data_IF_198134209949
#
_entry.id   IF_198134209949
#
_cell.length_a   1.000
_cell.length_b   1.000
_cell.length_c   1.000
_cell.angle_alpha   90.00
_cell.angle_beta   90.00
_cell.angle_gamma   90.00
#
_symmetry.space_group_name_H-M   'P 1'
#
loop_
_entity.id
_entity.type
_entity.pdbx_description
1 polymer ?
#
# COMPACT_ATOMS: atom_id res chain seq x y z
N UNK A 1 -7.86 -21.13 -11.78
CA UNK A 1 -7.24 -19.80 -11.24
C UNK A 1 -8.16 -19.07 -10.51
N UNK A 2 -7.99 -19.32 -8.99
CA UNK A 2 -9.11 -18.22 -8.40
C UNK A 2 -9.01 -17.04 -8.17
N UNK A 3 -9.60 -16.30 -8.87
CA UNK A 3 -9.95 -14.95 -9.00
C UNK A 3 -9.55 -14.34 -7.15
N UNK A 4 -9.03 -13.87 -6.95
CA UNK A 4 -9.09 -13.02 -5.29
C UNK A 4 -9.61 -11.87 -6.11
N UNK A 5 -10.61 -11.57 -5.07
CA UNK A 5 -11.36 -10.35 -5.15
C UNK A 5 -10.63 -9.34 -4.68
N UNK A 6 -9.99 -8.40 -5.48
CA UNK A 6 -9.48 -7.48 -4.36
C UNK A 6 -10.14 -5.92 -4.35
N UNK A 7 -11.90 -6.10 -4.74
CA UNK A 7 -12.83 -5.23 -4.69
C UNK A 7 -12.64 -3.83 -5.77
N UNK A 8 -13.95 -3.51 -6.02
CA UNK A 8 -13.86 -2.58 -7.27
C UNK A 8 -14.67 -1.60 -6.58
N UNK A 9 -14.74 -0.71 -5.93
CA UNK A 9 -15.65 0.66 -5.10
C UNK A 9 -15.80 1.47 -6.77
N UNK A 10 -16.60 2.27 -6.81
CA UNK A 10 -16.56 2.96 -7.79
C UNK A 10 -17.30 4.34 -7.15
N UNK A 11 -17.66 4.65 -5.92
CA UNK A 11 -17.80 5.96 -5.26
C UNK A 11 -17.88 5.23 -3.72
N UNK A 12 -17.95 6.16 -2.63
CA UNK A 12 -18.16 6.10 -1.24
C UNK A 12 -17.24 7.37 -0.68
N UNK A 13 -17.13 7.22 0.57
CA UNK A 13 -16.29 7.88 1.71
C UNK A 13 -14.68 7.88 1.47
N UNK A 14 -14.17 8.71 1.07
CA UNK A 14 -12.47 8.13 0.86
C UNK A 14 -11.65 7.23 2.30
N UNK A 15 -12.53 7.64 3.46
CA UNK A 15 -11.80 6.95 4.61
C UNK A 15 -12.61 5.69 4.41
N UNK A 16 -13.50 5.29 4.35
CA UNK A 16 -14.19 4.01 4.42
C UNK A 16 -13.73 3.01 3.32
N UNK A 17 -13.25 3.75 1.64
CA UNK A 17 -12.56 2.88 0.93
C UNK A 17 -11.14 2.47 1.58
N UNK A 18 -10.31 3.51 1.83
CA UNK A 18 -9.17 2.72 2.40
C UNK A 18 -8.95 2.23 3.35
N UNK A 19 -10.11 1.94 4.63
CA UNK A 19 -10.19 0.86 5.48
C UNK A 19 -10.57 -0.30 5.12
N UNK A 20 -11.36 -0.32 3.82
CA UNK A 20 -11.75 -1.19 3.14
C UNK A 20 -10.43 -2.07 2.58
N UNK A 21 -9.49 -0.87 2.06
CA UNK A 21 -8.52 -1.86 1.57
C UNK A 21 -7.74 -2.20 2.55
N UNK A 22 -7.44 -1.56 3.66
CA UNK A 22 -6.64 -1.88 5.05
C UNK A 22 -6.70 -3.42 5.57
N UNK A 23 -8.48 -3.59 5.45
CA UNK A 23 -8.57 -5.51 5.92
C UNK A 23 -8.46 -6.48 4.88
N UNK A 24 -8.46 -5.71 3.47
CA UNK A 24 -8.28 -6.75 2.36
C UNK A 24 -6.44 -7.13 2.42
N UNK A 25 -5.86 -5.93 3.12
CA UNK A 25 -4.22 -6.35 3.07
C UNK A 25 -3.78 -7.38 4.38
N UNK A 26 -4.78 -6.96 5.26
CA UNK A 26 -4.80 -8.01 6.69
C UNK A 26 -4.89 -9.60 5.88
N UNK A 27 -5.95 -9.25 5.63
CA UNK A 27 -6.67 -10.58 5.09
C UNK A 27 -5.66 -11.64 3.96
N UNK A 28 -5.45 -10.63 3.05
CA UNK A 28 -4.30 -11.50 2.18
C UNK A 28 -3.17 -11.49 2.84
N UNK A 29 -2.28 -10.60 3.99
CA UNK A 29 -0.80 -11.32 4.97
C UNK A 29 -1.46 -12.39 5.09
N UNK A 30 -2.81 -12.97 5.72
CA UNK A 30 -2.79 -13.91 6.69
C UNK A 30 -2.95 -15.06 5.66
N UNK A 31 -3.65 -14.89 4.88
CA UNK A 31 -3.54 -15.98 3.33
C UNK A 31 -1.59 -16.37 3.07
N UNK A 32 -1.24 -15.18 2.92
CA UNK A 32 0.15 -15.31 2.43
C UNK A 32 1.08 -16.70 3.83
N UNK A 33 0.46 -16.37 5.12
CA UNK A 33 1.33 -17.13 5.78
C UNK A 33 0.42 -18.77 6.03
N UNK A 34 -0.37 -18.84 5.60
CA UNK A 34 -1.25 -20.03 5.44
C UNK A 34 -0.79 -20.67 4.41
N UNK A 35 0.00 -21.64 4.34
CA UNK A 35 1.02 -22.75 3.51
C UNK A 35 -0.44 -23.70 2.75
N UNK A 36 -1.98 -23.57 2.66
CA UNK A 36 -2.54 -24.25 2.64
C UNK A 36 -2.98 -23.31 0.76
N UNK A 37 -3.28 -21.95 1.08
CA UNK A 37 -3.51 -21.20 0.22
C UNK A 37 -2.61 -21.25 -0.90
N UNK A 38 -2.97 -20.89 -2.18
CA UNK A 38 -2.17 -20.47 -3.14
C UNK A 38 -1.40 -19.26 -3.37
N UNK A 39 -0.60 -19.27 -2.49
CA UNK A 39 0.57 -18.04 -2.39
C UNK A 39 0.77 -17.47 -3.43
N UNK A 40 1.17 -18.38 -4.41
CA UNK A 40 1.91 -17.08 -5.48
C UNK A 40 0.38 -16.48 -5.95
N UNK A 41 -0.81 -16.79 -6.32
CA UNK A 41 -2.01 -15.84 -6.38
C UNK A 41 -1.87 -14.42 -5.17
N UNK A 42 -1.94 -14.96 -4.00
CA UNK A 42 -2.02 -14.39 -3.20
C UNK A 42 -1.54 -12.89 -3.17
N UNK A 43 0.07 -13.54 -3.23
CA UNK A 43 1.42 -12.19 -3.47
C UNK A 43 1.30 -11.31 -4.58
N UNK A 44 0.63 -11.94 -5.52
CA UNK A 44 0.50 -11.24 -7.35
C UNK A 44 -0.95 -10.35 -6.22
N UNK A 45 -2.19 -10.57 -6.20
CA UNK A 45 -3.06 -10.04 -5.55
C UNK A 45 -2.46 -8.82 -4.77
N UNK A 46 -2.10 -9.33 -3.51
CA UNK A 46 -1.70 -8.11 -2.49
C UNK A 46 -0.73 -6.74 -3.63
N UNK A 47 0.65 -7.57 -4.11
CA UNK A 47 1.09 -6.32 -5.18
C UNK A 47 0.53 -5.69 -5.80
N UNK A 48 -0.54 -6.02 -6.46
CA UNK A 48 -1.39 -5.44 -7.57
C UNK A 48 -2.64 -4.45 -6.52
N UNK A 49 -3.15 -4.37 -5.07
CA UNK A 49 -3.54 -3.81 -4.42
C UNK A 49 -3.05 -2.88 -3.75
N UNK A 50 -2.06 -3.37 -3.24
CA UNK A 50 -0.40 -2.21 -2.58
C UNK A 50 -0.15 -1.42 -3.27
N UNK A 51 -0.07 -1.64 -4.80
CA UNK A 51 1.16 -0.56 -5.35
C UNK A 51 -0.44 0.51 -6.26
N UNK A 52 -1.85 -0.13 -6.15
CA UNK A 52 -3.01 0.67 -6.63
C UNK A 52 -3.29 1.27 -5.31
N UNK A 53 -3.39 1.16 -4.05
CA UNK A 53 -3.82 1.54 -3.06
C UNK A 53 -2.82 3.04 -2.50
N UNK A 54 -1.42 3.14 -2.14
CA UNK A 54 -0.38 3.95 -2.44
C UNK A 54 -0.45 4.71 -3.58
N UNK A 55 -0.45 4.49 -4.57
CA UNK A 55 -0.60 5.72 -6.12
C UNK A 55 -1.60 6.25 -5.66
N UNK A 56 -2.70 5.74 -5.53
CA UNK A 56 -3.68 6.43 -5.46
C UNK A 56 -4.24 7.47 -4.39
N UNK A 57 -3.65 7.18 -3.29
CA UNK A 57 -3.48 7.81 -1.79
C UNK A 57 -2.54 9.38 -2.14
N UNK A 58 -1.30 8.97 -3.13
CA UNK A 58 -0.12 9.83 -2.67
C UNK A 58 -0.57 10.80 -4.08
N UNK A 59 -1.25 10.49 -5.30
CA UNK A 59 -2.07 11.53 -6.34
C UNK A 59 -2.76 11.94 -6.07
N UNK A 60 -3.84 11.39 -5.13
CA UNK A 60 -5.49 12.39 -4.64
C UNK A 60 -5.75 12.58 -3.57
N UNK A 61 -5.47 11.80 -2.26
CA UNK A 61 -5.84 11.90 -0.88
C UNK A 61 -5.14 12.99 -0.12
N UNK A 62 -3.64 12.52 -0.36
CA UNK A 62 -2.63 13.14 0.61
C UNK A 62 -2.57 14.73 -0.09
N UNK A 63 -2.26 15.01 -1.35
CA UNK A 63 -2.93 16.59 -1.78
C UNK A 63 -3.76 17.32 -1.36
N UNK A 64 -5.16 16.39 -1.32
CA UNK A 64 -6.28 17.19 -1.05
C UNK A 64 -6.30 17.58 0.55
N UNK A 65 -5.91 16.32 1.49
CA UNK A 65 -6.61 16.86 2.71
C UNK A 65 -5.72 17.61 3.06
N UNK A 66 -3.69 17.78 2.77
CA UNK A 66 -2.82 18.56 3.11
C UNK A 66 -3.89 20.05 2.75
N UNK A 67 -4.02 20.28 1.37
CA UNK A 67 -4.99 21.75 0.96
C UNK A 67 -5.75 21.92 1.75
N UNK A 68 -6.77 21.11 2.39
CA UNK A 68 -7.72 21.12 3.19
C UNK A 68 -7.62 21.60 4.51
N UNK A 69 -5.86 21.40 4.90
CA UNK A 69 -5.00 21.74 6.22
C UNK A 69 -5.47 20.36 7.40
N UNK A 70 -6.52 19.23 6.73
CA UNK A 70 -7.37 18.66 7.43
C UNK A 70 -5.73 17.76 8.22
N UNK A 71 -4.96 17.32 7.60
CA UNK A 71 -3.87 17.16 8.01
C UNK A 71 -2.50 17.71 7.63
N UNK A 72 -1.50 17.47 8.44
CA UNK A 72 0.40 18.36 8.23
C UNK A 72 0.57 17.84 7.13
N UNK A 73 1.91 18.34 7.01
CA UNK A 73 2.32 18.49 5.81
C UNK A 73 3.81 17.07 6.44
N UNK A 74 3.98 17.10 7.17
CA UNK A 74 4.80 15.55 8.06
C UNK A 74 4.31 14.77 7.76
N UNK A 75 3.00 14.61 8.40
CA UNK A 75 2.05 13.15 8.39
C UNK A 75 1.63 12.48 7.05
N UNK A 76 1.38 13.81 6.26
CA UNK A 76 1.65 13.26 4.57
C UNK A 76 3.12 12.50 4.54
N UNK A 77 3.77 13.44 4.42
CA UNK A 77 5.93 13.14 3.68
C UNK A 77 5.60 11.26 4.35
N UNK A 78 5.55 11.51 5.74
CA UNK A 78 5.95 10.23 6.35
C UNK A 78 4.79 9.11 5.75
N UNK A 79 3.57 9.38 5.81
CA UNK A 79 2.74 8.20 4.91
C UNK A 79 3.77 7.63 3.25
N UNK A 80 4.36 8.94 2.74
CA UNK A 80 4.85 8.53 1.45
C UNK A 80 6.19 7.70 2.14
N UNK A 81 6.83 7.85 2.64
CA UNK A 81 7.90 7.22 3.64
C UNK A 81 7.77 5.51 3.87
N UNK A 82 6.46 5.66 4.60
CA UNK A 82 5.82 3.98 5.09
C UNK A 82 5.29 3.38 3.52
N UNK A 83 5.15 4.30 2.71
CA UNK A 83 4.43 3.67 1.21
C UNK A 83 5.67 2.77 0.88
N UNK A 84 6.99 3.88 0.88
CA UNK A 84 8.01 3.34 0.32
C UNK A 84 8.85 1.79 0.59
N UNK A 85 8.19 2.54 1.84
CA UNK A 85 9.08 0.76 2.65
C UNK A 85 8.04 -0.10 2.89
N UNK A 86 7.02 -0.17 2.66
CA UNK A 86 5.95 -1.41 2.54
C UNK A 86 6.09 -1.69 0.47
N UNK A 87 6.50 -1.16 -0.20
CA UNK A 87 7.07 -1.22 -1.10
C UNK A 87 8.27 -2.14 -1.25
N UNK A 88 9.18 -1.43 -0.62
CA UNK A 88 10.83 -2.61 -0.64
C UNK A 88 10.62 -3.79 0.06
N UNK A 89 9.82 -3.65 1.12
CA UNK A 89 9.46 -5.42 1.65
C UNK A 89 8.60 -5.90 0.51
N UNK A 90 7.42 -5.42 0.15
CA UNK A 90 6.59 -6.38 -0.78
C UNK A 90 7.98 -6.49 -2.09
N UNK A 91 8.92 -5.79 -2.61
CA UNK A 91 9.95 -6.16 -3.32
C UNK A 91 10.46 -7.47 -2.99
N UNK A 92 11.00 -7.67 -2.09
CA UNK A 92 11.67 -9.14 -1.23
C UNK A 92 10.89 -9.98 -1.48
N UNK A 93 9.67 -9.87 -1.16
CA UNK A 93 8.46 -11.41 -1.37
C UNK A 93 8.45 -11.78 -2.58
N UNK A 94 8.63 -10.62 -3.91
CA UNK A 94 8.11 -10.82 -4.83
C UNK A 94 9.62 -11.69 -6.11
N UNK A 95 10.67 -11.13 -5.43
CA UNK A 95 11.82 -11.51 -5.76
C UNK A 95 12.28 -13.43 -5.83
N UNK A 96 11.59 -13.49 -4.71
CA UNK A 96 11.41 -15.14 -4.29
C UNK A 96 11.01 -16.32 -5.45
N UNK A 97 11.59 -16.89 -5.83
CA UNK A 97 11.37 -17.96 -6.95
C UNK A 97 10.39 -19.03 -6.59
N UNK A 98 9.58 -19.37 -4.97
CA UNK A 98 8.88 -19.85 -4.33
C UNK A 98 8.46 -19.66 -3.29
N UNK A 99 7.14 -20.27 -2.92
CA UNK A 99 6.55 -19.63 -1.58
C UNK A 99 6.67 -20.99 -0.33
N UNK A 100 7.05 -22.05 -1.28
CA UNK A 100 7.13 -23.25 0.29
C UNK A 100 8.56 -22.92 1.03
N UNK A 101 9.34 -21.92 1.64
CA UNK A 101 10.42 -21.92 1.58
C UNK A 101 10.34 -21.15 3.40
N UNK A 102 11.36 -21.03 3.99
CA UNK A 102 11.57 -20.24 5.06
C UNK A 102 11.52 -18.85 4.76
N UNK A 103 12.41 -18.61 4.31
CA UNK A 103 13.37 -17.15 3.42
C UNK A 103 11.75 -16.49 2.91
N UNK A 104 10.67 -17.31 2.31
CA UNK A 104 9.20 -17.02 2.05
C UNK A 104 8.70 -16.10 3.33
N UNK A 105 8.24 -16.92 4.35
CA UNK A 105 7.73 -16.87 5.58
C UNK A 105 8.13 -15.78 6.40
N UNK A 106 9.35 -15.34 6.35
CA UNK A 106 10.73 -14.43 6.68
C UNK A 106 10.26 -12.76 6.08
N UNK A 107 10.60 -13.34 4.64
CA UNK A 107 9.97 -12.18 4.04
C UNK A 107 8.87 -11.73 3.94
N UNK A 108 7.17 -12.28 4.50
CA UNK A 108 6.31 -12.35 4.37
C UNK A 108 5.83 -11.65 5.85
N UNK A 109 6.58 -12.26 6.96
CA UNK A 109 6.43 -11.41 8.56
C UNK A 109 6.97 -9.91 8.02
N UNK A 110 7.70 -9.60 7.65
CA UNK A 110 8.54 -8.54 7.74
C UNK A 110 7.85 -7.54 6.80
N UNK A 111 7.21 -7.69 5.47
CA UNK A 111 6.17 -7.51 4.58
C UNK A 111 5.00 -6.91 6.12
N UNK A 112 4.60 -7.90 6.67
CA UNK A 112 3.18 -7.61 7.58
C UNK A 112 3.83 -6.79 8.43
N UNK A 113 4.76 -7.02 8.62
CA UNK A 113 4.90 -5.71 10.25
C UNK A 113 5.14 -4.19 9.68
N UNK A 114 5.65 -3.93 8.29
CA UNK A 114 5.96 -2.50 7.96
C UNK A 114 4.77 -2.07 7.96
N UNK A 115 4.14 -2.82 6.74
CA UNK A 115 2.28 -2.70 6.03
C UNK A 115 1.63 -2.39 7.86
N UNK A 116 1.24 -3.49 8.70
CA UNK A 116 0.76 -3.24 9.81
C UNK A 116 1.04 -2.16 10.22
N UNK A 117 2.29 -1.13 10.90
CA UNK A 117 2.69 -0.49 11.42
C UNK A 117 1.91 0.83 10.56
N UNK A 118 2.24 0.98 9.02
CA UNK A 118 1.79 1.76 8.51
C UNK A 118 0.06 2.08 8.32
N UNK A 119 -0.88 1.16 8.34
CA UNK A 119 -1.89 1.45 8.19
C UNK A 119 -2.36 1.63 10.05
N UNK A 120 -1.92 1.51 10.67
CA UNK A 120 -2.05 1.81 11.83
C UNK A 120 -1.91 3.31 12.64
N UNK A 121 -0.28 4.02 11.50
CA UNK A 121 -0.03 5.13 11.67
C UNK A 121 -1.31 6.47 10.80
N UNK A 122 -1.72 5.61 9.35
CA UNK A 122 -2.16 6.19 8.83
C UNK A 122 -3.47 6.29 9.29
N UNK A 123 -4.30 5.25 9.96
CA UNK A 123 -5.26 5.30 10.82
C UNK A 123 -5.26 6.35 11.85
N UNK A 124 -4.40 6.73 13.03
CA UNK A 124 -4.28 7.57 13.03
C UNK A 124 -4.33 8.81 13.11
N UNK A 125 -3.62 9.28 12.25
CA UNK A 125 -3.05 10.72 12.32
C UNK A 125 -3.34 11.19 10.54
N UNK A 126 -3.71 10.54 9.98
CA UNK A 126 -4.40 10.93 8.15
C UNK A 126 -5.98 10.67 8.34
N UNK A 127 -6.83 9.57 8.40
CA UNK A 127 -7.94 9.03 8.04
C UNK A 127 -8.89 9.45 9.38
N UNK A 128 -8.71 9.46 10.85
CA UNK A 128 -9.20 10.09 11.96
C UNK A 128 -9.30 11.68 11.70
N UNK A 129 -8.33 12.09 11.51
CA UNK A 129 -8.51 14.23 11.19
C UNK A 129 -9.10 14.07 9.76
N UNK A 130 -9.01 13.30 8.91
CA UNK A 130 -9.76 13.56 7.61
C UNK A 130 -11.58 13.51 7.68
N UNK A 131 -11.73 11.96 8.62
CA UNK A 131 -13.13 12.01 8.72
C UNK A 131 -14.17 12.97 10.10
N UNK A 132 -12.97 13.60 11.00
CA UNK A 132 -13.70 14.59 11.37
C UNK A 132 -13.79 16.39 11.06
N UNK A 133 -12.65 16.72 10.14
CA UNK A 133 -12.27 18.07 9.75
C UNK A 133 -12.85 17.93 7.83
N UNK A 134 -12.96 17.27 7.75
CA UNK A 134 -13.28 17.22 6.00
C UNK A 134 -14.63 17.07 5.91
N UNK A 135 -15.33 17.43 5.06
CA UNK A 135 -16.90 17.47 5.12
C UNK A 135 -17.42 16.04 4.30
N UNK A 136 -18.13 15.70 4.55
CA UNK A 136 -18.99 14.62 3.84
C UNK A 136 -19.18 14.84 2.54
N UNK A 137 -19.37 15.63 1.57
CA UNK A 137 -18.96 15.61 0.21
C UNK A 137 -18.17 16.01 -0.55
N UNK A 138 -17.02 16.74 0.38
CA UNK A 138 -15.72 16.51 0.32
C UNK A 138 -14.77 14.97 -0.07
N UNK A 139 -15.01 14.00 1.00
CA UNK A 139 -14.83 12.49 0.96
C UNK A 139 -15.02 11.60 -0.04
N UNK A 140 -16.68 12.23 -0.23
CA UNK A 140 -17.24 11.34 -1.58
C UNK A 140 -16.41 11.73 -2.75
N UNK A 141 -16.00 12.98 -2.58
CA UNK A 141 -15.47 13.51 -4.39
C UNK A 141 -14.79 12.67 -4.27
N UNK A 142 -13.69 12.74 -2.95
CA UNK A 142 -12.28 12.12 -3.11
C UNK A 142 -12.17 10.70 -3.00
N UNK A 143 -13.61 10.13 -2.53
CA UNK A 143 -13.47 8.58 -2.55
C UNK A 143 -13.68 8.32 -4.17
N UNK A 144 -14.38 9.15 -5.05
CA UNK A 144 -14.85 8.80 -6.28
C UNK A 144 -13.26 8.70 -6.79
N UNK A 145 -12.42 9.92 -6.81
CA UNK A 145 -11.13 9.62 -7.43
C UNK A 145 -10.40 9.06 -7.33
N UNK A 146 -9.61 8.49 -5.96
CA UNK A 146 -9.29 7.53 -4.90
C UNK A 146 -9.95 5.91 -5.63
N UNK A 147 -11.30 6.08 -5.69
CA UNK A 147 -11.75 4.34 -6.18
C UNK A 147 -11.48 4.60 -8.06
N UNK A 148 -11.39 5.11 -8.96
CA UNK A 148 -11.02 5.61 -10.15
C UNK A 148 -9.58 5.37 -10.10
N UNK A 149 -8.86 5.93 -9.69
CA UNK A 149 -7.44 6.18 -10.15
C UNK A 149 -6.79 4.29 -9.41
N UNK A 150 -7.53 4.17 -8.22
CA UNK A 150 -7.37 3.00 -7.76
C UNK A 150 -7.54 1.87 -8.65
N UNK A 151 -8.78 1.37 -9.51
CA UNK A 151 -9.65 0.78 -10.35
C UNK A 151 -8.62 0.36 -11.66
N UNK A 152 -7.77 2.11 -12.34
CA UNK A 152 -7.45 1.91 -13.59
C UNK A 152 -5.91 1.75 -13.29
N UNK A 153 -5.14 1.60 -12.23
CA UNK A 153 -3.97 1.07 -11.43
C UNK A 153 -4.23 -0.50 -11.83
N UNK A 154 -5.02 -1.48 -11.31
CA UNK A 154 -5.35 -2.25 -11.42
C UNK A 154 -5.22 -3.04 -12.39
N UNK A 155 -6.72 -2.34 -12.98
CA UNK A 155 -6.90 -2.76 -14.84
C UNK A 155 -5.55 -2.72 -15.55
N UNK A 156 -4.11 -1.42 -15.60
CA UNK A 156 -3.47 -1.60 -16.24
C UNK A 156 -2.63 -2.39 -15.63
N UNK A 157 -2.68 -3.37 -14.78
CA UNK A 157 -1.52 -4.48 -14.43
C UNK A 157 -0.54 -4.09 -13.21
N UNK A 158 -0.37 -2.94 -12.51
CA UNK A 158 0.54 -2.36 -11.74
C UNK A 158 0.55 -3.75 -10.75
N UNK A 159 1.88 -3.50 -9.51
CA UNK A 159 2.26 -4.52 -8.91
C UNK A 159 2.85 -5.73 -9.77
N UNK A 160 3.59 -5.98 -10.42
CA UNK A 160 4.50 -6.88 -11.16
C UNK A 160 5.33 -6.11 -10.95
N UNK A 161 6.62 -6.91 -10.81
CA UNK A 161 7.68 -7.35 -10.37
C UNK A 161 8.87 -6.44 -10.73
N UNK A 162 8.40 -5.97 -11.87
CA UNK A 162 8.82 -5.47 -12.97
C UNK A 162 8.39 -3.82 -12.46
N UNK A 163 7.43 -3.59 -12.31
CA UNK A 163 7.03 -2.14 -11.58
C UNK A 163 7.38 -1.90 -10.03
N UNK A 164 7.32 -2.89 -9.34
CA UNK A 164 7.79 -3.02 -7.99
C UNK A 164 9.16 -2.41 -7.74
N UNK A 165 9.78 -3.31 -8.73
CA UNK A 165 11.44 -2.74 -8.83
C UNK A 165 11.68 -1.20 -8.96
N UNK A 166 11.07 -0.65 -10.01
CA UNK A 166 10.96 1.00 -11.04
C UNK A 166 10.24 1.61 -9.45
N UNK A 167 9.45 1.67 -8.99
CA UNK A 167 8.74 1.85 -7.61
C UNK A 167 9.82 1.87 -6.68
N UNK A 168 10.36 1.02 -5.99
CA UNK A 168 12.01 0.94 -5.02
C UNK A 168 12.73 1.94 -5.36
N UNK A 169 13.29 2.15 -6.94
CA UNK A 169 14.28 2.32 -7.25
C UNK A 169 14.03 3.85 -7.65
N UNK A 170 13.03 4.41 -8.08
CA UNK A 170 12.38 5.79 -7.49
C UNK A 170 12.65 6.72 -6.20
N UNK A 171 12.15 5.61 -5.57
CA UNK A 171 11.55 6.13 -3.89
C UNK A 171 12.99 6.30 -3.23
N UNK A 172 14.52 5.38 -3.74
CA UNK A 172 15.51 5.30 -3.11
C UNK A 172 16.16 6.52 -3.82
N UNK A 173 16.11 6.59 -4.93
CA UNK A 173 16.40 8.27 -5.94
C UNK A 173 15.91 9.50 -5.00
N UNK A 174 14.88 9.56 -4.58
CA UNK A 174 13.80 10.62 -4.06
C UNK A 174 14.27 10.74 -2.57
N UNK A 175 14.73 9.69 -1.92
CA UNK A 175 15.57 10.01 -0.84
C UNK A 175 14.25 9.61 0.09
N UNK A 176 13.11 8.52 -0.04
CA UNK A 176 12.48 7.99 0.50
C UNK A 176 13.02 6.53 1.05
N UNK A 177 13.58 6.01 0.77
CA UNK A 177 14.24 4.94 1.15
C UNK A 177 15.78 4.93 1.61
N UNK A 178 16.39 4.76 2.90
CA UNK A 178 17.86 4.52 2.76
C UNK A 178 18.59 3.74 1.86
N UNK A 179 19.60 4.18 1.78
CA UNK A 179 20.67 3.57 0.63
C UNK A 179 21.48 1.83 1.08
N UNK A 180 20.51 0.98 0.63
CA UNK A 180 21.67 -0.06 1.10
C UNK A 180 22.72 -0.02 0.39
N UNK A 181 23.80 0.89 0.94
CA UNK A 181 24.92 0.90 0.93
C UNK A 181 25.83 1.65 2.58
N UNK A 182 25.39 1.94 3.31
CA UNK A 182 25.93 2.01 5.02
C UNK A 182 25.82 0.60 5.96
N UNK A 183 26.71 -0.43 4.94
CA UNK A 183 27.38 -1.76 5.70
C UNK A 183 28.17 -1.93 5.09
N UNK A 184 29.36 -1.48 4.95
CA UNK A 184 31.00 -2.22 5.40
C UNK A 184 32.02 -0.84 4.69
N UNK A 185 32.00 -0.21 5.65
CA UNK A 185 33.79 0.32 5.65
C UNK A 185 33.82 0.11 7.10
N UNK A 186 34.77 -0.70 7.23
CA UNK A 186 36.01 -0.65 8.38
C UNK A 186 35.56 -1.12 10.04
#
# INVERSE_FOLDING_TARGET
>A
MTTIDLGRPVSGDVVDLILDDHRRFEALLRDLRDSSSDRDAVRQAFAALHVAHATAEEEHVYPQLKRKKAVGEHEAEHGQEEHAEGHEALLAVLELKGTDTQAFDDAVEELAKVVNHHLTEEELSILNPARDEVSETARAELGAAFATARNQLIDDGCGSLADVRRIVAAARKDGLLDDEDEGDED
#
